data_IF_538000085637
#
_entry.id   IF_538000085637
#
_cell.length_a   1.000
_cell.length_b   1.000
_cell.length_c   1.000
_cell.angle_alpha   90.00
_cell.angle_beta   90.00
_cell.angle_gamma   90.00
#
_symmetry.space_group_name_H-M   'P 1'
#
loop_
_entity.id
_entity.type
_entity.pdbx_description
1 polymer ?
#
# COMPACT_ATOMS: atom_id res chain seq x y z
N UNK A 1 -9.76 -13.81 5.08
CA UNK A 1 -8.94 -12.44 5.81
C UNK A 1 -7.15 -12.59 5.92
N UNK A 2 -6.81 -11.67 5.93
CA UNK A 2 -5.48 -11.79 6.54
C UNK A 2 -5.14 -11.09 7.65
N UNK A 3 -6.30 -9.73 7.85
CA UNK A 3 -6.26 -9.50 9.35
C UNK A 3 -7.00 -8.42 9.54
N UNK A 4 -7.73 -8.23 10.63
CA UNK A 4 -8.88 -7.08 10.87
C UNK A 4 -7.94 -6.06 12.36
N UNK A 5 -8.53 -4.84 11.81
CA UNK A 5 -8.79 -3.87 12.78
C UNK A 5 -9.55 -3.68 13.36
N UNK A 6 -9.55 -2.38 14.06
CA UNK A 6 -11.06 -1.63 14.80
C UNK A 6 -12.42 -1.54 13.57
N UNK A 7 -11.57 -0.93 12.75
CA UNK A 7 -13.12 -0.74 11.62
C UNK A 7 -12.76 -1.34 9.70
N UNK A 8 -11.33 -1.91 9.93
CA UNK A 8 -11.30 -2.55 8.40
C UNK A 8 -10.96 -4.31 8.67
N UNK A 9 -11.17 -4.80 7.70
CA UNK A 9 -10.68 -6.05 7.45
C UNK A 9 -9.42 -5.98 5.98
N UNK A 10 -8.67 -6.76 5.82
CA UNK A 10 -7.72 -6.92 4.85
C UNK A 10 -7.82 -8.11 4.25
N UNK A 11 -7.26 -8.68 3.05
CA UNK A 11 -8.03 -10.08 2.60
C UNK A 11 -7.38 -9.80 1.58
N UNK A 12 -6.98 -11.10 0.81
CA UNK A 12 -6.35 -11.16 -0.75
C UNK A 12 -7.33 -10.43 -2.17
N UNK A 13 -6.54 -10.11 -2.63
CA UNK A 13 -7.21 -9.78 -3.72
C UNK A 13 -7.69 -10.41 -4.73
N UNK A 14 -9.05 -10.35 -5.25
CA UNK A 14 -9.22 -11.05 -6.25
C UNK A 14 -9.54 -10.50 -7.32
N UNK A 15 -10.09 -11.13 -8.73
CA UNK A 15 -10.33 -10.49 -10.07
C UNK A 15 -11.57 -10.29 -10.00
N UNK A 16 -12.36 -10.39 -9.48
CA UNK A 16 -13.58 -9.63 -9.37
C UNK A 16 -13.54 -8.17 -8.45
N UNK A 17 -12.28 -7.49 -7.59
CA UNK A 17 -12.17 -6.42 -7.25
C UNK A 17 -11.79 -5.41 -8.27
N UNK A 18 -11.60 -5.78 -9.96
CA UNK A 18 -10.94 -5.40 -10.40
C UNK A 18 -12.51 -3.87 -10.82
N UNK A 19 -13.35 -4.22 -10.51
CA UNK A 19 -14.42 -2.58 -10.76
C UNK A 19 -14.21 -1.78 -9.49
N UNK A 20 -13.99 -2.12 -8.36
CA UNK A 20 -13.38 -1.10 -7.16
C UNK A 20 -12.73 -1.16 -7.26
N UNK A 21 -11.03 -1.32 -7.62
CA UNK A 21 -10.12 -0.79 -7.82
C UNK A 21 -9.75 0.06 -8.78
N UNK A 22 -10.63 -0.22 -10.35
CA UNK A 22 -10.61 1.22 -11.34
C UNK A 22 -11.38 2.75 -10.89
N UNK A 23 -12.19 2.16 -10.06
CA UNK A 23 -11.98 3.92 -9.25
C UNK A 23 -11.11 4.43 -8.48
N UNK A 24 -10.10 3.77 -7.94
CA UNK A 24 -9.49 4.66 -7.68
C UNK A 24 -8.16 4.54 -8.78
N UNK A 25 -7.98 3.63 -9.59
CA UNK A 25 -6.99 3.82 -10.76
C UNK A 25 -7.55 4.39 -11.92
N UNK A 26 -8.40 5.02 -12.11
CA UNK A 26 -9.06 5.70 -13.01
C UNK A 26 -9.14 7.15 -12.87
N UNK A 27 -8.85 7.56 -11.50
CA UNK A 27 -9.07 8.85 -10.82
C UNK A 27 -7.77 9.48 -10.54
N UNK A 28 -7.51 10.86 -11.53
CA UNK A 28 -6.74 11.45 -11.68
C UNK A 28 -5.82 12.18 -10.31
N UNK A 29 -6.95 12.38 -9.71
CA UNK A 29 -6.61 13.03 -8.41
C UNK A 29 -5.84 11.89 -7.11
N UNK A 30 -6.73 10.34 -7.28
CA UNK A 30 -6.11 9.50 -6.43
C UNK A 30 -4.27 9.20 -6.90
N UNK A 31 -4.52 9.21 -8.67
CA UNK A 31 -3.16 8.95 -8.96
C UNK A 31 -2.13 9.99 -9.09
N UNK A 32 -2.67 10.79 -8.55
CA UNK A 32 -1.58 11.78 -9.31
C UNK A 32 -0.04 12.29 -8.90
N UNK A 33 0.14 10.81 -7.66
CA UNK A 33 2.08 10.97 -7.57
C UNK A 33 1.92 9.57 -8.12
N UNK A 34 1.44 9.16 -9.35
CA UNK A 34 1.83 7.74 -9.98
C UNK A 34 1.95 8.18 -11.31
N UNK A 35 2.63 7.30 -12.38
CA UNK A 35 3.05 7.57 -13.25
C UNK A 35 2.08 8.33 -14.18
N UNK A 36 0.50 6.77 -14.16
CA UNK A 36 -0.72 7.11 -15.32
C UNK A 36 -1.57 6.60 -14.17
N UNK A 37 -2.96 6.62 -14.90
CA UNK A 37 -4.34 6.28 -13.77
C UNK A 37 -3.78 5.28 -15.09
N UNK A 38 -5.19 4.08 -14.83
CA UNK A 38 -4.69 2.86 -15.37
C UNK A 38 -5.82 2.58 -15.58
N UNK A 39 -6.39 1.60 -17.03
CA UNK A 39 -7.91 1.12 -17.66
C UNK A 39 -8.15 -0.12 -16.75
N UNK A 40 -9.44 -0.81 -17.33
CA UNK A 40 -9.78 -2.01 -17.23
C UNK A 40 -8.93 -3.16 -17.41
N UNK A 41 -8.06 -3.33 -18.43
CA UNK A 41 -7.04 -4.12 -18.84
C UNK A 41 -5.62 -3.95 -17.97
N UNK A 42 -5.41 -2.84 -17.75
CA UNK A 42 -3.89 -2.26 -16.92
C UNK A 42 -4.65 -2.84 -15.32
N UNK A 43 -5.62 -2.74 -15.32
CA UNK A 43 -6.05 -3.28 -13.28
C UNK A 43 -6.00 -4.67 -13.10
N UNK A 44 -6.92 -5.13 -14.34
CA UNK A 44 -6.38 -6.63 -14.60
C UNK A 44 -5.05 -6.76 -14.02
N UNK A 45 -4.26 -6.74 -14.89
CA UNK A 45 -2.87 -7.03 -14.69
C UNK A 45 -2.13 -6.91 -13.66
N UNK A 46 -2.80 -5.65 -12.44
CA UNK A 46 -2.63 -5.12 -11.61
C UNK A 46 -2.69 -6.05 -10.74
N UNK A 47 -4.24 -7.03 -10.33
CA UNK A 47 -4.88 -7.57 -9.78
C UNK A 47 -3.87 -9.03 -9.91
N UNK A 48 -3.64 -9.57 -11.56
CA UNK A 48 -2.77 -10.55 -11.26
C UNK A 48 -1.23 -10.40 -10.86
N UNK A 49 -0.42 -9.66 -11.13
CA UNK A 49 0.74 -9.27 -10.25
C UNK A 49 0.53 -9.60 -9.19
N UNK A 50 -0.55 -8.99 -8.10
CA UNK A 50 -0.20 -8.96 -6.88
C UNK A 50 -0.57 -10.23 -6.13
N UNK A 51 -1.47 -11.38 -6.97
CA UNK A 51 -1.89 -12.24 -6.54
C UNK A 51 -0.75 -13.24 -6.96
N UNK A 52 0.01 -13.27 -8.21
CA UNK A 52 1.34 -13.62 -7.98
C UNK A 52 1.97 -13.80 -6.68
N UNK A 53 2.29 -11.86 -6.45
CA UNK A 53 3.31 -12.14 -5.48
C UNK A 53 2.51 -13.05 -3.59
N UNK A 54 1.60 -13.20 -3.73
CA UNK A 54 1.26 -13.90 -2.70
C UNK A 54 1.91 -15.48 -2.63
N UNK A 55 2.00 -15.82 -3.95
CA UNK A 55 2.68 -16.95 -3.99
C UNK A 55 4.17 -17.22 -4.26
N UNK A 56 4.46 -15.91 -4.68
CA UNK A 56 6.06 -16.23 -4.51
C UNK A 56 6.61 -15.70 -3.13
N UNK A 57 5.89 -14.37 -2.50
CA UNK A 57 6.61 -14.11 -1.48
C UNK A 57 5.44 -14.21 -0.35
N UNK A 58 4.41 -15.08 -0.16
CA UNK A 58 3.79 -14.96 0.78
C UNK A 58 2.89 -13.45 1.43
N UNK A 59 2.97 -12.59 -0.10
CA UNK A 59 2.46 -11.21 1.20
C UNK A 59 2.74 -10.56 -0.60
N UNK A 60 1.87 -9.38 -0.11
CA UNK A 60 1.71 -8.53 -1.41
C UNK A 60 1.11 -7.42 -0.90
N UNK A 61 -0.26 -6.50 -1.72
CA UNK A 61 -0.99 -5.96 -1.42
C UNK A 61 -2.50 -6.60 -1.39
N UNK A 62 -2.99 -6.36 -0.18
CA UNK A 62 -4.55 -6.72 0.18
C UNK A 62 -5.56 -5.72 0.09
N UNK A 63 -6.61 -6.01 -0.13
CA UNK A 63 -7.82 -5.01 -0.58
C UNK A 63 -8.46 -5.00 1.09
N UNK A 64 -8.94 -3.86 1.71
CA UNK A 64 -8.96 -3.06 2.66
C UNK A 64 -10.53 -2.94 2.66
N UNK A 65 -11.39 -3.34 3.58
CA UNK A 65 -12.88 -3.36 3.34
C UNK A 65 -13.34 -2.89 4.53
N UNK A 66 -14.48 -1.75 4.75
CA UNK A 66 -14.72 -1.69 6.44
C UNK A 66 -15.70 -2.73 7.00
N UNK A 67 -15.39 -3.11 8.11
CA UNK A 67 -15.67 -4.31 8.91
C UNK A 67 -16.85 -4.64 8.52
N UNK A 68 -17.84 -3.59 9.02
CA UNK A 68 -18.94 -3.52 9.32
C UNK A 68 -20.09 -3.65 8.36
N UNK A 69 -19.79 -2.70 7.11
CA UNK A 69 -20.38 -2.44 5.42
C UNK A 69 -19.92 -3.70 4.94
N UNK A 70 -19.11 -4.18 4.93
CA UNK A 70 -18.69 -4.57 3.62
C UNK A 70 -18.01 -3.54 2.17
N UNK A 71 -17.84 -2.36 2.60
CA UNK A 71 -17.64 -1.34 1.95
C UNK A 71 -15.87 -1.34 1.50
N UNK A 72 -15.68 -1.63 0.23
CA UNK A 72 -14.38 -1.65 -0.34
C UNK A 72 -13.97 0.09 -0.09
N UNK A 73 -12.58 0.08 0.37
CA UNK A 73 -11.72 1.23 0.59
C UNK A 73 -10.72 1.21 0.25
N UNK A 74 -10.20 0.46 -0.41
CA UNK A 74 -8.65 0.96 -1.41
C UNK A 74 -7.53 -0.36 -0.89
N UNK A 75 -6.48 -0.57 -0.97
CA UNK A 75 -5.73 -1.09 -1.23
C UNK A 75 -4.30 -1.18 0.22
N UNK A 76 -3.76 -2.10 0.78
CA UNK A 76 -2.52 -1.70 1.52
C UNK A 76 -2.18 -3.03 1.90
N UNK A 77 -0.53 -3.34 1.72
CA UNK A 77 0.24 -4.29 2.28
C UNK A 77 1.58 -4.10 1.92
N UNK A 78 2.45 -5.35 1.87
CA UNK A 78 3.79 -5.22 2.00
C UNK A 78 4.05 -5.92 1.09
N UNK A 79 4.88 -5.39 0.01
CA UNK A 79 5.62 -5.92 -1.46
C UNK A 79 7.26 -5.82 -1.13
N UNK A 80 7.90 -6.78 -1.91
CA UNK A 80 9.20 -6.44 -2.21
C UNK A 80 9.56 -5.41 -3.27
N UNK A 81 10.98 -4.48 -2.86
CA UNK A 81 10.88 -3.28 -3.66
C UNK A 81 12.49 -3.12 -3.30
N UNK A 82 13.22 -2.79 -4.59
CA UNK A 82 14.85 -2.84 -4.42
C UNK A 82 14.76 -0.98 -4.18
N UNK A 83 15.91 -0.89 -3.57
CA UNK A 83 15.81 0.59 -2.72
C UNK A 83 17.58 0.78 -3.13
N UNK A 84 17.85 1.39 -3.87
CA UNK A 84 19.69 1.68 -4.22
C UNK A 84 20.28 0.06 -4.62
N UNK A 85 19.94 -0.72 -5.15
CA UNK A 85 20.73 -2.01 -4.81
C UNK A 85 20.16 -2.87 -3.73
N UNK A 86 19.47 -2.69 -2.20
CA UNK A 86 19.08 -3.38 -1.81
C UNK A 86 17.73 -3.77 -2.05
N UNK A 87 17.31 -5.37 -1.50
CA UNK A 87 16.08 -5.64 -1.44
C UNK A 87 15.27 -5.12 0.08
N UNK A 88 14.19 -4.08 -0.12
CA UNK A 88 13.88 -3.85 1.18
C UNK A 88 12.10 -4.46 1.22
N UNK A 89 11.36 -4.39 1.93
CA UNK A 89 9.70 -5.05 1.83
C UNK A 89 9.69 -3.28 2.33
N UNK A 90 8.51 -2.91 1.17
CA UNK A 90 8.17 -1.91 1.32
C UNK A 90 6.41 -2.10 1.44
N UNK A 91 5.81 -0.84 2.59
CA UNK A 91 4.60 -0.94 2.88
C UNK A 91 3.35 -0.05 1.52
N UNK A 92 3.06 -0.71 0.99
CA UNK A 92 2.34 0.20 0.27
C UNK A 92 0.64 0.30 0.32
N UNK A 93 0.30 1.59 0.34
CA UNK A 93 -1.35 2.17 0.70
C UNK A 93 -1.64 2.55 0.01
N UNK A 94 -2.99 2.52 -0.63
CA UNK A 94 -3.62 3.60 -1.70
C UNK A 94 -5.57 3.29 -1.62
N UNK A 95 -5.96 4.54 -0.86
CA UNK A 95 -7.31 4.45 -0.72
C UNK A 95 -8.18 5.31 -1.57
N UNK A 96 -9.39 5.00 -2.31
CA UNK A 96 -10.28 5.55 -2.98
C UNK A 96 -10.58 7.38 -2.31
N UNK A 97 -11.10 8.32 -2.76
CA UNK A 97 -10.65 9.54 -2.72
C UNK A 97 -11.56 9.53 -1.50
N UNK A 98 -13.24 9.42 -1.92
CA UNK A 98 -13.97 9.64 -0.81
C UNK A 98 -13.80 9.21 0.13
N UNK A 99 -12.84 8.37 0.89
CA UNK A 99 -12.74 7.97 1.95
C UNK A 99 -11.66 8.35 2.83
N UNK A 100 -10.63 9.21 1.72
CA UNK A 100 -9.68 10.22 2.89
C UNK A 100 -10.33 11.31 3.92
N UNK A 101 -9.11 11.07 4.51
CA UNK A 101 -8.90 12.18 6.12
C UNK A 101 -10.14 11.36 7.11
N UNK A 102 -10.46 10.23 6.53
CA UNK A 102 -10.52 8.91 8.06
C UNK A 102 -10.25 8.47 8.83
N UNK A 103 -8.52 8.61 8.43
CA UNK A 103 -7.70 8.07 8.67
C UNK A 103 -7.19 6.11 8.79
N UNK A 104 -8.00 5.34 7.66
CA UNK A 104 -7.92 4.38 7.10
C UNK A 104 -6.62 4.45 6.41
N UNK A 105 -5.98 4.62 5.55
CA UNK A 105 -4.70 4.57 5.29
C UNK A 105 -3.61 4.11 6.88
N UNK A 106 -3.71 5.58 7.78
CA UNK A 106 -2.94 5.27 9.09
C UNK A 106 -3.48 3.66 9.57
N UNK A 107 -4.68 3.06 9.74
CA UNK A 107 -4.68 1.97 10.87
C UNK A 107 -4.34 0.81 9.69
N UNK A 108 -4.62 0.92 8.50
CA UNK A 108 -4.39 -0.29 7.49
C UNK A 108 -2.71 -0.35 7.45
N UNK A 109 -1.58 0.75 7.16
CA UNK A 109 -0.68 0.42 7.19
C UNK A 109 -0.35 -0.09 8.52
N UNK A 110 -0.22 0.84 9.66
CA UNK A 110 0.05 0.22 10.98
C UNK A 110 -0.29 -1.19 11.46
N UNK A 111 -1.50 -1.87 10.72
CA UNK A 111 -1.55 -3.06 11.25
C UNK A 111 0.05 -3.71 10.24
N UNK A 112 -0.44 -3.65 8.96
CA UNK A 112 0.44 -4.51 7.78
C UNK A 112 2.17 -3.96 8.35
N UNK A 113 2.38 -3.03 9.56
CA UNK A 113 3.42 -2.93 9.85
C UNK A 113 3.53 -3.95 11.02
N UNK A 114 2.43 -4.01 12.22
CA UNK A 114 2.91 -5.07 13.20
C UNK A 114 3.05 -6.60 12.15
N UNK A 115 2.01 -6.83 11.48
CA UNK A 115 1.85 -8.11 11.15
C UNK A 115 3.39 -8.50 9.95
N UNK A 116 3.69 -7.92 9.45
CA UNK A 116 5.23 -8.05 8.84
C UNK A 116 6.38 -8.14 9.77
N UNK A 117 6.15 -7.57 11.28
CA UNK A 117 7.30 -7.54 12.08
C UNK A 117 7.18 -9.14 12.86
N UNK A 118 5.74 -9.48 13.35
CA UNK A 118 5.45 -10.71 14.28
C UNK A 118 5.10 -11.66 12.92
N UNK A 119 4.85 -11.51 11.57
CA UNK A 119 4.03 -13.20 11.37
C UNK A 119 5.70 -13.08 10.00
N UNK A 120 5.96 -12.22 9.29
CA UNK A 120 7.13 -12.46 8.61
C UNK A 120 8.75 -12.19 9.03
N UNK A 121 8.56 -11.89 10.29
CA UNK A 121 9.90 -11.94 11.64
C UNK A 121 10.28 -10.89 10.48
N UNK A 122 10.05 -9.38 9.75
CA UNK A 122 11.01 -8.48 9.14
C UNK A 122 11.88 -7.43 10.52
N UNK A 123 13.15 -7.60 10.23
CA UNK A 123 13.34 -6.24 10.71
C UNK A 123 13.52 -5.19 10.65
N UNK A 124 13.47 -4.55 9.33
CA UNK A 124 13.24 -3.28 8.81
C UNK A 124 11.87 -3.12 7.91
N UNK A 125 11.53 -2.31 7.48
CA UNK A 125 10.10 -2.04 6.72
C UNK A 125 9.90 -0.64 5.92
N UNK A 126 10.13 -0.51 4.99
CA UNK A 126 10.46 0.80 4.44
C UNK A 126 9.03 1.11 3.77
N UNK A 127 8.80 2.61 3.42
CA UNK A 127 7.62 3.18 3.12
C UNK A 127 8.16 4.10 1.07
N UNK A 128 7.68 4.55 0.51
CA UNK A 128 8.73 5.45 -0.71
C UNK A 128 7.63 6.07 -1.16
N UNK A 129 6.88 7.07 -0.47
CA UNK A 129 6.30 8.18 -1.03
C UNK A 129 6.63 8.52 -1.70
N UNK A 130 6.51 9.20 -3.19
CA UNK A 130 6.94 10.48 -3.78
C UNK A 130 7.32 11.39 -2.70
N UNK A 131 8.02 11.95 -2.43
CA UNK A 131 8.57 13.45 -2.06
C UNK A 131 8.32 14.56 -1.85
N UNK A 132 7.12 15.12 -3.14
CA UNK A 132 5.63 15.57 -3.09
C UNK A 132 4.38 15.36 -2.63
N UNK A 133 4.14 13.56 -2.24
CA UNK A 133 2.88 13.30 -1.43
C UNK A 133 2.43 13.60 -0.10
N UNK A 134 2.59 14.69 0.46
CA UNK A 134 2.66 15.09 1.73
C UNK A 134 1.13 13.94 2.56
N UNK A 135 0.48 13.44 1.88
CA UNK A 135 -0.32 12.89 2.55
C UNK A 135 -0.18 11.09 3.05
N UNK A 136 0.79 10.74 1.88
CA UNK A 136 1.34 10.01 2.04
C UNK A 136 2.54 9.23 2.95
N UNK A 137 3.54 10.61 3.14
CA UNK A 137 4.24 10.97 3.97
C UNK A 137 3.98 10.89 5.40
N UNK A 138 2.61 11.63 5.52
CA UNK A 138 2.20 11.53 6.86
C UNK A 138 1.26 10.42 7.43
N UNK A 139 0.76 9.36 6.32
CA UNK A 139 0.74 8.50 6.60
C UNK A 139 1.77 7.44 8.10
N UNK A 140 3.24 7.40 6.67
CA UNK A 140 4.86 6.94 7.23
C UNK A 140 5.12 7.39 8.75
N UNK A 141 4.89 8.50 8.78
CA UNK A 141 5.33 8.93 9.99
C UNK A 141 4.41 9.10 11.09
N UNK A 142 2.73 8.83 11.36
CA UNK A 142 2.39 8.54 11.71
C UNK A 142 2.23 6.77 12.58
N UNK A 143 2.67 5.82 11.53
CA UNK A 143 3.10 4.50 12.09
C UNK A 143 4.44 4.26 12.58
N UNK A 144 5.21 5.56 12.99
CA UNK A 144 6.12 5.30 13.75
C UNK A 144 7.56 5.69 12.32
N UNK A 145 7.28 5.77 11.40
CA UNK A 145 8.82 5.59 10.62
C UNK A 145 9.25 7.01 10.11
N UNK A 146 10.81 6.90 10.19
CA UNK A 146 11.37 7.73 10.50
C UNK A 146 12.53 8.16 8.73
N UNK A 147 12.48 9.30 8.27
CA UNK A 147 13.05 9.53 6.80
C UNK A 147 14.00 9.66 7.13
N UNK A 148 14.62 8.16 6.04
CA UNK A 148 15.86 7.76 6.31
C UNK A 148 16.82 9.00 5.11
N UNK A 149 16.48 9.18 4.62
CA UNK A 149 17.01 9.43 2.64
C UNK A 149 15.83 9.66 2.02
N UNK A 150 16.23 10.96 1.38
CA UNK A 150 15.67 11.00 -0.25
C UNK A 150 16.75 10.42 -1.50
N UNK A 151 15.87 9.85 -2.60
CA UNK A 151 16.64 9.11 -3.86
C UNK A 151 15.59 9.69 -4.84
N UNK A 152 16.61 8.89 -6.03
CA UNK A 152 15.65 9.34 -7.57
C UNK A 152 15.27 8.22 -7.67
N UNK A 153 14.26 7.53 -8.00
CA UNK A 153 13.39 6.23 -8.04
C UNK A 153 12.47 6.97 -9.30
N UNK A 154 11.96 5.96 -10.31
CA UNK A 154 10.77 6.25 -10.95
C UNK A 154 10.82 7.35 -11.78
N UNK A 155 12.06 8.32 -12.06
CA UNK A 155 12.11 9.12 -12.82
C UNK A 155 11.72 10.57 -11.74
N UNK A 156 11.77 10.28 -10.58
CA UNK A 156 11.52 11.52 -9.46
C UNK A 156 12.10 11.33 -8.51
N UNK A 157 11.98 12.12 -7.42
CA UNK A 157 12.24 12.21 -5.90
C UNK A 157 11.44 11.42 -4.86
N UNK A 158 12.23 10.06 -4.44
CA UNK A 158 11.29 9.53 -4.00
C UNK A 158 11.76 9.61 -2.17
N UNK A 159 10.66 10.01 -1.15
CA UNK A 159 11.32 9.59 0.06
C UNK A 159 11.79 8.80 0.72
N UNK A 160 12.57 7.82 1.41
CA UNK A 160 12.67 6.80 1.61
C UNK A 160 12.33 6.89 3.78
N UNK A 161 11.02 6.40 3.66
CA UNK A 161 10.70 6.23 5.35
C UNK A 161 10.89 4.73 5.50
N UNK A 162 11.82 4.65 6.87
CA UNK A 162 11.76 3.56 7.49
C UNK A 162 11.37 3.02 8.83
N UNK A 163 11.44 1.79 9.24
CA UNK A 163 11.01 1.60 10.39
C UNK A 163 11.73 0.16 10.99
N UNK A 164 12.36 0.25 11.81
CA UNK A 164 12.98 -1.02 12.61
C UNK A 164 11.94 -1.75 13.54
N UNK A 165 12.28 -3.52 13.32
CA UNK A 165 11.77 -3.94 14.52
C UNK A 165 12.30 -3.66 16.31
#
# INVERSE_FOLDING_TARGET
>A
MIMKTDRLILRKMRRNDAENLLEIFSDPTAMEYYPSTKNEKQTLQWIDWTIENYEKHGTGLWVAEHKQTGEFLGQCGIVPQEVEGSNEMEIGYLFKRSVWKNGYATEAASACKQYGFESFHLKKIVSLPDAKNLLSRKVAERIGMTLEKTIHKWGKEIAVYSVYC
#
